data_IF_675345721452
#
_entry.id   IF_675345721452
#
_cell.length_a   1.000
_cell.length_b   1.000
_cell.length_c   1.000
_cell.angle_alpha   90.00
_cell.angle_beta   90.00
_cell.angle_gamma   90.00
#
_symmetry.space_group_name_H-M   'P 1'
#
loop_
_entity.id
_entity.type
_entity.pdbx_description
1 polymer ?
#
# COMPACT_ATOMS: atom_id res chain seq x y z
N UNK A 1 -11.13 -3.38 -3.50
CA UNK A 1 -10.88 -2.33 -2.75
C UNK A 1 -12.01 -2.62 -2.17
N UNK A 2 -12.31 -2.26 -0.54
CA UNK A 2 -13.64 -2.41 0.49
C UNK A 2 -14.56 -1.46 -0.17
N UNK A 3 -15.86 -2.13 -0.12
CA UNK A 3 -16.88 -1.04 -0.20
C UNK A 3 -17.02 0.36 0.43
N UNK A 4 -16.18 0.36 1.98
CA UNK A 4 -16.72 1.20 2.86
C UNK A 4 -15.07 2.20 2.14
N UNK A 5 -13.93 1.36 2.16
CA UNK A 5 -13.29 2.40 1.33
C UNK A 5 -13.37 3.24 0.16
N UNK A 6 -14.05 2.60 -0.53
CA UNK A 6 -14.49 3.43 -1.62
C UNK A 6 -15.68 4.31 -1.67
N UNK A 7 -16.93 4.05 -1.02
CA UNK A 7 -17.81 5.21 -0.03
C UNK A 7 -17.35 6.41 0.22
N UNK A 8 -16.15 5.85 1.27
CA UNK A 8 -15.40 6.84 1.78
C UNK A 8 -14.59 7.58 1.29
N UNK A 9 -14.29 7.47 0.11
CA UNK A 9 -13.37 8.48 -1.26
C UNK A 9 -14.47 8.78 -1.88
N UNK A 10 -15.30 8.03 -2.29
CA UNK A 10 -16.45 9.26 -3.00
C UNK A 10 -17.30 10.30 -2.07
N UNK A 11 -16.89 10.26 -1.20
CA UNK A 11 -17.95 11.54 -0.18
C UNK A 11 -16.38 12.50 0.33
N UNK A 12 -15.32 11.78 0.16
CA UNK A 12 -14.53 12.85 0.10
C UNK A 12 -13.92 13.58 -1.47
N UNK A 13 -14.19 12.75 -2.27
CA UNK A 13 -13.69 13.57 -3.47
C UNK A 13 -15.10 14.60 -3.76
N UNK A 14 -15.96 14.29 -2.91
CA UNK A 14 -17.50 15.32 -3.47
C UNK A 14 -17.18 16.67 -2.54
N UNK A 15 -16.84 16.45 -1.28
CA UNK A 15 -16.59 17.63 -0.16
C UNK A 15 -15.39 18.80 -1.09
N UNK A 16 -14.21 17.81 -1.84
CA UNK A 16 -13.22 18.27 -2.56
C UNK A 16 -13.41 19.14 -3.66
N UNK A 17 -13.97 18.42 -4.36
CA UNK A 17 -14.73 19.33 -5.57
C UNK A 17 -15.38 20.81 -5.49
N UNK A 18 -15.72 21.29 -4.42
CA UNK A 18 -16.26 22.23 -4.78
C UNK A 18 -14.88 23.03 -3.66
N UNK A 19 -14.40 22.89 -3.27
CA UNK A 19 -13.14 23.83 -2.87
C UNK A 19 -12.48 24.50 -4.07
N UNK A 20 -12.63 23.83 -4.84
CA UNK A 20 -11.69 24.81 -6.31
C UNK A 20 -12.33 25.63 -6.59
N UNK A 21 -11.89 26.70 -6.94
CA UNK A 21 -12.65 27.87 -7.21
C UNK A 21 -13.46 28.36 -8.33
N UNK A 22 -13.19 27.18 -8.96
CA UNK A 22 -14.00 26.87 -10.97
C UNK A 22 -14.75 25.87 -10.41
N UNK A 23 -15.82 26.71 -10.73
CA UNK A 23 -17.06 25.82 -10.55
C UNK A 23 -17.75 24.82 -11.29
N UNK A 24 -16.99 23.65 -11.54
CA UNK A 24 -16.52 21.98 -12.05
C UNK A 24 -16.96 20.81 -11.47
N UNK A 25 -18.55 21.16 -11.23
CA UNK A 25 -18.89 19.78 -11.08
C UNK A 25 -18.62 18.60 -12.36
N UNK A 26 -17.89 18.71 -13.41
CA UNK A 26 -17.56 18.43 -14.74
C UNK A 26 -16.43 17.62 -14.95
N UNK A 27 -15.31 18.57 -14.51
CA UNK A 27 -13.78 18.65 -14.27
C UNK A 27 -13.53 17.04 -13.19
N UNK A 28 -14.52 17.80 -11.74
CA UNK A 28 -13.92 16.61 -10.76
C UNK A 28 -14.43 15.39 -11.12
N UNK A 29 -15.81 15.39 -11.63
CA UNK A 29 -16.40 13.53 -12.22
C UNK A 29 -15.44 13.20 -12.85
N UNK A 30 -15.05 13.96 -14.15
CA UNK A 30 -13.91 13.40 -15.12
C UNK A 30 -12.58 12.78 -14.22
N UNK A 31 -12.13 13.62 -13.24
CA UNK A 31 -10.87 13.44 -12.25
C UNK A 31 -11.56 11.39 -11.64
N UNK A 32 -13.14 12.03 -11.28
CA UNK A 32 -13.17 11.21 -10.45
C UNK A 32 -13.52 9.54 -11.57
N UNK A 33 -13.76 9.46 -12.84
CA UNK A 33 -13.80 8.52 -13.43
C UNK A 33 -12.72 7.79 -13.91
N UNK A 34 -11.44 8.91 -14.35
CA UNK A 34 -10.33 8.26 -14.25
C UNK A 34 -9.74 7.62 -13.41
N UNK A 35 -10.10 8.10 -12.31
CA UNK A 35 -9.61 7.65 -10.64
C UNK A 35 -10.69 6.08 -10.43
N UNK A 36 -11.97 6.20 -11.03
CA UNK A 36 -11.92 4.72 -10.63
C UNK A 36 -12.02 3.91 -11.67
N UNK A 37 -11.82 4.16 -13.04
CA UNK A 37 -11.46 3.32 -14.20
C UNK A 37 -10.20 2.70 -13.47
N UNK A 38 -8.83 3.73 -13.14
CA UNK A 38 -7.88 2.75 -12.91
C UNK A 38 -7.85 2.11 -11.97
N UNK A 39 -9.54 1.61 -10.94
CA UNK A 39 -9.38 0.61 -10.14
C UNK A 39 -10.52 -0.53 -10.33
N UNK A 40 -11.32 0.10 -10.73
CA UNK A 40 -13.00 -1.33 -10.71
C UNK A 40 -12.98 -1.78 -12.35
N UNK A 41 -13.80 -2.73 -12.79
CA UNK A 41 -14.64 -2.77 -13.83
C UNK A 41 -15.43 -2.04 -14.23
N UNK A 42 -15.94 -2.16 -15.76
CA UNK A 42 -16.96 -0.90 -16.30
C UNK A 42 -18.19 -0.83 -16.12
N UNK A 43 -18.91 -2.12 -14.98
CA UNK A 43 -19.97 -1.92 -14.99
C UNK A 43 -20.21 -1.82 -13.65
N UNK A 44 -18.73 -1.80 -12.89
CA UNK A 44 -19.00 -0.94 -11.72
C UNK A 44 -18.45 0.40 -11.13
N UNK A 45 -17.92 0.68 -12.37
CA UNK A 45 -17.48 2.29 -12.34
C UNK A 45 -18.92 3.26 -12.88
N UNK A 46 -20.10 2.68 -13.40
CA UNK A 46 -21.34 3.10 -13.66
C UNK A 46 -22.36 3.50 -12.27
N UNK A 47 -22.19 2.25 -10.89
CA UNK A 47 -22.45 2.53 -9.82
C UNK A 47 -22.45 3.38 -9.48
N UNK A 48 -20.58 3.36 -8.76
CA UNK A 48 -19.97 4.55 -8.11
C UNK A 48 -19.98 5.86 -8.60
N UNK A 49 -20.12 6.28 -9.88
CA UNK A 49 -20.40 7.45 -10.54
C UNK A 49 -21.84 8.30 -10.17
N UNK A 50 -22.68 7.38 -10.40
CA UNK A 50 -24.38 7.83 -9.11
C UNK A 50 -23.75 8.11 -7.88
N UNK A 51 -23.13 7.19 -7.19
CA UNK A 51 -23.30 7.54 -5.58
C UNK A 51 -22.42 8.71 -5.58
N UNK A 52 -21.22 8.81 -6.36
CA UNK A 52 -21.16 10.11 -6.52
C UNK A 52 -21.60 11.59 -6.39
N UNK A 53 -22.11 11.52 -7.94
CA UNK A 53 -23.41 12.23 -8.22
C UNK A 53 -24.49 12.79 -7.22
N UNK A 54 -24.89 11.50 -6.66
CA UNK A 54 -25.52 12.08 -5.06
C UNK A 54 -24.93 12.39 -3.80
N UNK A 55 -23.99 12.11 -3.78
CA UNK A 55 -23.48 12.87 -2.90
C UNK A 55 -22.77 14.33 -3.29
N UNK A 56 -22.59 14.96 -4.06
CA UNK A 56 -22.46 16.26 -4.97
C UNK A 56 -23.98 17.16 -4.56
N UNK A 57 -24.73 16.24 -4.99
CA UNK A 57 -26.77 16.83 -4.03
C UNK A 57 -26.99 16.92 -2.79
N UNK A 58 -26.14 15.98 -1.96
CA UNK A 58 -26.80 15.94 -0.49
C UNK A 58 -25.73 17.13 0.02
N UNK A 59 -24.44 17.13 -0.46
CA UNK A 59 -23.30 18.03 0.38
C UNK A 59 -23.44 19.87 -0.44
N UNK A 60 -24.30 19.85 -1.60
CA UNK A 60 -24.77 20.92 -2.76
C UNK A 60 -25.47 21.06 -3.27
N UNK A 61 -26.82 21.43 -2.47
CA UNK A 61 -28.12 21.60 -3.07
C UNK A 61 -27.63 22.82 -4.24
N UNK A 62 -26.97 23.56 -3.70
CA UNK A 62 -27.15 24.75 -4.46
C UNK A 62 -26.71 24.62 -6.24
N UNK A 63 -25.55 24.37 -6.21
CA UNK A 63 -24.97 23.72 -7.50
C UNK A 63 -26.10 22.58 -8.86
N UNK A 64 -26.83 22.59 -8.58
CA UNK A 64 -28.17 21.59 -9.37
C UNK A 64 -29.14 22.18 -9.28
N UNK A 65 -29.99 22.83 -8.80
CA UNK A 65 -30.64 24.17 -8.80
C UNK A 65 -32.08 23.50 -8.34
N UNK A 66 -32.58 23.89 -7.13
CA UNK A 66 -33.91 24.78 -7.00
C UNK A 66 -33.85 26.36 -6.66
N UNK A 67 -34.57 26.94 -7.41
CA UNK A 67 -34.49 28.28 -6.76
C UNK A 67 -35.66 28.30 -6.14
N UNK A 68 -35.44 28.04 -4.60
CA UNK A 68 -36.13 28.49 -3.79
C UNK A 68 -36.23 28.60 -2.25
N UNK A 69 -35.73 30.04 -1.81
CA UNK A 69 -36.04 30.10 -0.39
C UNK A 69 -34.45 29.47 0.41
N UNK A 70 -34.38 31.28 0.82
CA UNK A 70 -34.06 31.62 2.05
C UNK A 70 -33.09 30.76 3.28
N UNK A 71 -31.87 31.15 3.12
CA UNK A 71 -31.10 31.69 4.65
C UNK A 71 -31.21 30.49 5.73
N UNK A 72 -30.12 29.11 4.93
CA UNK A 72 -29.47 28.63 5.58
C UNK A 72 -28.23 28.75 6.00
N UNK A 73 -27.72 28.74 6.98
CA UNK A 73 -26.58 28.98 7.92
C UNK A 73 -25.45 27.70 7.05
N UNK A 74 -24.76 28.45 6.21
CA UNK A 74 -23.80 28.11 5.55
C UNK A 74 -22.50 27.58 6.65
N UNK A 75 -22.86 25.91 7.69
CA UNK A 75 -21.82 25.27 7.73
C UNK A 75 -20.41 25.64 6.94
N UNK A 76 -19.78 26.63 7.67
CA UNK A 76 -18.12 26.67 7.15
C UNK A 76 -17.69 25.38 6.67
N UNK A 77 -17.55 25.21 5.88
CA UNK A 77 -17.33 24.18 4.85
C UNK A 77 -15.92 23.10 6.00
N UNK A 78 -15.06 24.16 6.62
CA UNK A 78 -14.99 22.88 7.45
C UNK A 78 -15.22 22.03 8.45
N UNK A 79 -16.23 22.63 8.70
CA UNK A 79 -17.01 21.72 9.99
C UNK A 79 -17.69 20.78 9.33
N UNK A 80 -18.32 20.77 8.08
CA UNK A 80 -18.91 19.47 7.12
C UNK A 80 -18.06 18.65 7.08
N UNK A 81 -16.67 19.18 6.59
CA UNK A 81 -15.85 18.22 6.24
C UNK A 81 -14.90 17.53 7.70
N UNK A 82 -14.90 18.10 8.76
CA UNK A 82 -15.44 17.31 10.27
C UNK A 82 -16.40 16.56 10.61
N UNK A 83 -17.13 16.67 10.22
CA UNK A 83 -18.84 15.69 10.69
C UNK A 83 -18.43 14.37 9.53
N UNK A 84 -18.36 15.17 8.56
CA UNK A 84 -18.35 13.54 7.28
C UNK A 84 -16.46 12.53 7.73
N UNK A 85 -16.18 13.88 7.97
CA UNK A 85 -14.50 12.95 8.44
C UNK A 85 -15.25 11.77 8.84
N UNK A 86 -15.48 12.48 10.83
CA UNK A 86 -16.18 11.53 12.03
C UNK A 86 -16.71 10.45 11.48
N UNK A 87 -17.48 10.09 10.22
CA UNK A 87 -18.69 9.41 10.14
C UNK A 87 -18.13 8.32 9.46
N UNK A 88 -16.96 8.45 8.28
CA UNK A 88 -16.32 8.09 7.68
C UNK A 88 -15.35 7.32 8.77
N UNK A 89 -14.68 7.78 9.43
CA UNK A 89 -13.43 7.74 10.61
C UNK A 89 -13.66 6.55 11.43
N UNK A 90 -15.03 6.16 11.86
CA UNK A 90 -16.42 5.68 12.49
C UNK A 90 -16.17 4.35 11.98
N UNK A 91 -16.25 4.29 10.57
CA UNK A 91 -16.73 2.79 10.18
C UNK A 91 -14.96 2.11 9.10
N UNK A 92 -14.60 3.18 9.26
CA UNK A 92 -12.91 2.22 9.28
C UNK A 92 -11.95 1.82 9.95
N UNK A 93 -10.96 1.13 9.47
CA UNK A 93 -10.24 0.69 10.45
C UNK A 93 -8.85 1.47 10.29
N UNK A 94 -8.03 1.48 11.18
CA UNK A 94 -6.65 2.39 11.03
C UNK A 94 -6.07 1.96 9.13
N UNK A 95 -5.79 0.44 9.29
CA UNK A 95 -5.22 0.31 7.61
C UNK A 95 -6.22 0.72 7.08
N UNK A 96 -7.52 0.71 7.26
CA UNK A 96 -8.35 1.48 5.85
C UNK A 96 -8.12 2.89 5.67
N UNK A 97 -8.10 3.39 6.70
CA UNK A 97 -8.09 5.54 6.78
C UNK A 97 -6.87 5.17 6.02
N UNK A 98 -5.40 4.61 6.37
CA UNK A 98 -4.50 4.72 5.81
C UNK A 98 -4.63 4.76 3.84
N UNK A 99 -5.35 3.48 3.57
CA UNK A 99 -5.80 3.56 2.44
C UNK A 99 -6.76 4.91 1.73
N UNK A 100 -7.24 5.50 2.59
CA UNK A 100 -8.12 6.08 1.95
C UNK A 100 -7.54 7.54 2.05
N UNK A 101 -6.72 7.91 3.01
CA UNK A 101 -5.46 8.98 2.91
C UNK A 101 -4.81 9.10 1.43
N UNK A 102 -4.09 7.90 1.86
CA UNK A 102 -3.60 7.44 0.45
C UNK A 102 -3.92 7.76 -0.78
N UNK A 103 -4.92 7.42 -1.04
CA UNK A 103 -5.75 7.46 -2.78
C UNK A 103 -6.26 9.15 -2.35
N UNK A 104 -6.72 9.65 -1.27
CA UNK A 104 -7.09 10.62 -1.29
C UNK A 104 -6.11 11.68 -1.94
N UNK A 105 -4.81 11.98 -1.51
CA UNK A 105 -3.48 12.51 -1.86
C UNK A 105 -3.55 11.83 -3.32
N UNK A 106 -3.27 10.69 -4.05
CA UNK A 106 -2.98 10.31 -5.19
C UNK A 106 -4.11 11.33 -5.73
N UNK A 107 -5.46 11.31 -5.74
CA UNK A 107 -6.57 11.84 -6.49
C UNK A 107 -6.51 13.50 -6.82
N UNK A 108 -5.72 13.96 -5.24
CA UNK A 108 -5.74 15.32 -5.28
C UNK A 108 -4.67 15.95 -6.40
N UNK A 109 -3.50 14.98 -6.30
CA UNK A 109 -2.19 15.20 -6.77
C UNK A 109 -2.18 14.89 -8.69
N UNK A 110 -3.54 14.44 -9.31
CA UNK A 110 -4.07 14.18 -10.44
C UNK A 110 -3.62 15.17 -11.46
N UNK A 111 -3.93 16.39 -10.94
CA UNK A 111 -3.64 17.66 -12.23
C UNK A 111 -2.17 18.75 -11.43
N UNK A 112 -1.10 17.53 -10.54
CA UNK A 112 0.33 17.75 -10.58
C UNK A 112 0.41 19.26 -9.47
N UNK A 113 -1.08 19.97 -8.90
CA UNK A 113 -0.71 21.82 -8.42
C UNK A 113 -1.39 21.01 -7.14
N UNK A 114 -1.09 21.69 -6.21
CA UNK A 114 -1.78 21.50 -4.69
C UNK A 114 -2.26 22.81 -4.72
N UNK A 115 -3.37 23.05 -4.44
CA UNK A 115 -3.71 24.38 -4.08
C UNK A 115 -4.37 24.68 -2.46
N UNK A 116 -3.48 25.51 -1.71
CA UNK A 116 -3.26 26.12 -0.48
C UNK A 116 -4.63 25.43 0.18
N UNK A 117 -6.36 25.56 -0.63
CA UNK A 117 -7.00 24.92 0.43
C UNK A 117 -7.33 23.55 0.12
N UNK A 118 -7.05 22.93 -1.19
CA UNK A 118 -6.63 21.19 -1.26
C UNK A 118 -5.56 20.85 0.32
N UNK A 119 -4.55 21.49 0.90
CA UNK A 119 -3.85 21.07 1.71
C UNK A 119 -4.35 21.23 2.68
N UNK A 120 -5.31 22.14 2.82
CA UNK A 120 -5.90 22.65 4.11
C UNK A 120 -6.64 21.33 4.31
N UNK A 121 -7.42 20.55 3.56
CA UNK A 121 -8.34 19.88 3.05
C UNK A 121 -7.62 18.46 3.75
N UNK A 122 -6.58 18.31 2.74
CA UNK A 122 -5.80 17.15 3.34
C UNK A 122 -5.35 16.88 4.75
N UNK A 123 -5.48 17.72 5.41
CA UNK A 123 -4.48 18.22 6.62
C UNK A 123 -5.88 17.49 7.88
N UNK A 124 -7.34 18.15 7.35
CA UNK A 124 -8.46 18.39 8.32
C UNK A 124 -8.65 16.86 8.51
N UNK A 125 -8.78 16.22 7.00
CA UNK A 125 -9.23 14.38 6.91
C UNK A 125 -7.63 13.68 7.66
N UNK A 126 -6.75 14.07 7.46
CA UNK A 126 -5.78 13.37 8.13
C UNK A 126 -5.66 13.13 9.58
N UNK A 127 -5.80 14.39 10.40
CA UNK A 127 -6.04 14.73 11.68
C UNK A 127 -7.56 14.14 12.38
N UNK A 128 -8.48 14.35 11.57
CA UNK A 128 -9.83 13.44 11.52
C UNK A 128 -9.54 11.82 12.02
N UNK A 129 -8.63 11.52 10.82
CA UNK A 129 -8.55 9.98 10.36
C UNK A 129 -7.56 9.61 12.36
N UNK A 130 -6.63 10.09 12.73
CA UNK A 130 -5.72 10.69 14.08
C UNK A 130 -4.79 9.81 13.34
N UNK A 131 -4.08 10.12 12.14
CA UNK A 131 -2.97 9.42 11.60
C UNK A 131 -1.51 10.81 12.17
N UNK A 132 -0.32 10.35 12.10
CA UNK A 132 0.50 11.38 12.89
C UNK A 132 0.96 11.81 12.01
N UNK A 133 1.63 13.22 12.46
CA UNK A 133 1.58 14.09 11.23
C UNK A 133 3.07 13.45 10.40
N UNK A 134 3.96 12.45 11.62
CA UNK A 134 5.01 11.86 10.37
C UNK A 134 3.99 11.07 8.94
N UNK A 135 3.10 10.37 9.50
CA UNK A 135 2.71 9.21 8.48
C UNK A 135 2.06 10.02 7.19
N UNK A 136 1.44 11.53 7.50
CA UNK A 136 0.56 12.44 6.96
C UNK A 136 2.07 13.24 6.15
N UNK A 137 2.96 13.43 6.43
CA UNK A 137 4.63 13.50 5.42
C UNK A 137 4.51 12.68 4.68
N UNK A 138 5.05 11.43 5.33
CA UNK A 138 5.71 10.14 4.31
C UNK A 138 4.44 9.48 3.25
N UNK A 139 3.58 10.22 3.51
CA UNK A 139 2.42 9.80 2.57
C UNK A 139 2.39 10.86 1.43
N UNK A 140 2.68 12.03 1.89
CA UNK A 140 2.36 13.17 0.88
C UNK A 140 3.25 13.22 -0.07
N UNK A 141 4.52 13.03 0.74
CA UNK A 141 5.80 13.10 -0.11
C UNK A 141 6.07 12.03 -1.14
N UNK A 142 5.91 10.64 -0.45
CA UNK A 142 5.97 9.31 -1.18
C UNK A 142 4.89 9.61 -2.41
N UNK A 143 3.09 10.32 -2.67
CA UNK A 143 2.93 10.57 -3.40
C UNK A 143 3.35 11.11 -4.76
N UNK A 144 4.17 12.42 -3.72
CA UNK A 144 4.48 13.46 -5.05
C UNK A 144 5.91 13.25 -6.00
N UNK A 145 6.97 12.27 -4.63
CA UNK A 145 7.81 11.86 -5.05
C UNK A 145 8.33 10.73 -4.23
N UNK A 146 8.64 10.02 -4.56
CA UNK A 146 8.28 8.26 -3.58
C UNK A 146 10.63 8.52 -3.63
N UNK A 147 11.23 8.88 -3.60
CA UNK A 147 12.67 9.23 -3.06
C UNK A 147 12.67 10.49 -2.71
N UNK A 148 11.81 11.42 -2.02
CA UNK A 148 11.68 13.13 -1.41
C UNK A 148 12.48 12.18 -0.24
N UNK A 149 13.67 13.37 -0.12
CA UNK A 149 14.29 13.79 1.20
C UNK A 149 13.82 13.81 2.61
N UNK A 150 12.40 14.36 2.05
CA UNK A 150 11.08 14.72 3.46
C UNK A 150 10.65 13.19 3.81
N UNK A 151 10.91 11.97 3.10
CA UNK A 151 10.19 11.11 3.70
C UNK A 151 11.30 10.24 4.68
N UNK A 152 10.94 10.01 5.68
CA UNK A 152 11.38 9.08 6.76
C UNK A 152 12.21 8.11 6.54
N UNK A 153 13.82 8.21 6.40
CA UNK A 153 14.32 7.27 5.84
C UNK A 153 14.19 5.72 6.33
N UNK A 154 13.95 5.41 7.25
CA UNK A 154 13.56 4.35 8.06
C UNK A 154 12.12 3.20 7.79
N UNK A 155 11.28 3.95 6.65
CA UNK A 155 10.07 3.69 6.28
C UNK A 155 10.47 3.35 4.49
N UNK A 156 11.19 3.50 4.32
CA UNK A 156 11.99 3.33 3.03
C UNK A 156 12.31 2.03 2.65
N UNK A 157 11.88 1.43 1.92
CA UNK A 157 12.85 0.58 1.16
C UNK A 157 12.81 0.49 -0.54
N UNK A 158 14.39 0.41 -0.80
CA UNK A 158 14.27 0.70 -2.64
C UNK A 158 15.07 -0.70 -3.03
N UNK A 159 14.31 -1.50 -4.28
CA UNK A 159 15.02 -2.67 -4.47
C UNK A 159 14.85 -2.06 -6.26
N UNK A 160 16.14 -2.83 -6.29
CA UNK A 160 16.53 -2.25 -7.69
C UNK A 160 17.83 -3.42 -7.50
N UNK A 161 18.34 -3.50 -9.10
CA UNK A 161 19.71 -4.16 -9.48
C UNK A 161 20.90 -3.57 -9.13
N UNK A 162 21.04 -2.41 -8.37
CA UNK A 162 22.49 -1.92 -7.83
C UNK A 162 23.23 -2.03 -6.64
N UNK A 163 24.24 -2.39 -6.55
CA UNK A 163 24.82 -2.66 -5.11
C UNK A 163 24.31 -2.23 -4.39
N UNK A 164 24.47 -0.57 -4.00
CA UNK A 164 23.73 0.12 -3.10
C UNK A 164 22.76 0.93 -3.04
N UNK A 165 22.39 1.47 -2.41
CA UNK A 165 21.12 2.60 -2.77
C UNK A 165 21.73 3.88 -3.20
N UNK A 166 20.68 4.68 -3.88
CA UNK A 166 21.38 5.95 -4.34
C UNK A 166 21.01 6.42 -2.84
N UNK A 167 19.78 6.10 -2.12
CA UNK A 167 19.82 7.20 -1.04
C UNK A 167 20.31 6.74 0.24
N UNK A 168 21.09 7.62 0.78
CA UNK A 168 21.79 7.41 2.35
C UNK A 168 21.45 6.89 3.39
N UNK A 169 21.18 6.03 3.79
CA UNK A 169 20.47 5.21 4.97
C UNK A 169 19.41 4.67 4.61
N UNK A 170 18.39 4.98 3.63
CA UNK A 170 17.39 4.20 3.10
C UNK A 170 17.86 2.45 3.39
N UNK A 171 16.81 2.02 3.73
CA UNK A 171 17.21 0.09 3.60
C UNK A 171 16.86 -0.01 1.95
N UNK A 172 17.56 -1.00 1.24
CA UNK A 172 18.00 -1.74 0.16
C UNK A 172 18.36 -3.39 0.13
N UNK A 173 16.92 -3.38 -1.04
CA UNK A 173 17.13 -4.93 -1.55
C UNK A 173 18.13 -4.87 -2.77
N UNK A 174 19.30 -5.83 -3.34
CA UNK A 174 19.84 -5.97 -4.35
C UNK A 174 18.81 -7.21 -4.80
N UNK A 175 17.97 -7.10 -6.45
CA UNK A 175 17.89 -7.72 -7.21
C UNK A 175 18.47 -7.45 -8.88
N UNK A 176 19.03 -8.94 -9.14
CA UNK A 176 19.59 -9.28 -10.26
C UNK A 176 18.58 -8.73 -11.17
N UNK A 177 19.15 -8.30 -12.12
CA UNK A 177 18.51 -7.97 -13.58
C UNK A 177 17.17 -7.42 -13.52
N UNK A 178 16.84 -6.89 -12.75
CA UNK A 178 15.80 -5.65 -12.62
C UNK A 178 16.13 -4.54 -13.38
N UNK A 179 15.39 -4.17 -14.63
CA UNK A 179 15.60 -2.48 -15.43
C UNK A 179 14.03 -1.72 -14.28
N UNK A 180 15.30 -0.68 -13.73
CA UNK A 180 14.59 0.25 -13.63
C UNK A 180 14.51 -0.42 -11.86
N UNK A 181 13.25 0.16 -11.00
CA UNK A 181 13.42 -0.06 -9.34
C UNK A 181 11.72 0.00 -8.67
N UNK A 182 11.80 -0.11 -7.53
CA UNK A 182 10.25 -0.52 -6.92
C UNK A 182 11.12 0.41 -5.37
N UNK A 183 10.45 1.32 -5.37
CA UNK A 183 10.25 2.09 -4.00
C UNK A 183 9.09 1.56 -3.11
N UNK A 184 9.53 1.02 -1.62
CA UNK A 184 8.36 0.73 -1.08
C UNK A 184 8.49 1.78 0.27
N UNK A 185 7.12 2.18 0.72
CA UNK A 185 6.78 2.78 1.57
C UNK A 185 5.97 2.08 2.93
N UNK A 186 6.78 1.64 4.00
CA UNK A 186 5.78 1.08 5.07
C UNK A 186 4.80 2.56 6.08
N UNK A 187 3.66 1.79 6.34
CA UNK A 187 2.79 2.18 7.33
C UNK A 187 3.06 1.99 8.36
N UNK A 188 3.78 2.71 8.84
CA UNK A 188 4.37 2.07 10.46
C UNK A 188 2.89 1.57 11.66
N UNK A 189 1.97 2.15 11.52
CA UNK A 189 0.87 1.64 12.44
C UNK A 189 0.18 0.99 12.27
N UNK A 190 0.30 0.32 11.02
CA UNK A 190 -0.80 -0.59 10.37
C UNK A 190 0.40 -2.02 10.08
N UNK A 191 1.50 -1.80 9.72
CA UNK A 191 2.60 -2.52 9.07
C UNK A 191 2.06 -2.99 7.45
N UNK A 192 1.51 -1.70 6.83
CA UNK A 192 1.02 -1.82 5.64
C UNK A 192 2.10 -1.01 4.72
N UNK A 193 2.22 -1.95 3.84
CA UNK A 193 3.55 -1.42 2.57
C UNK A 193 2.35 -0.99 1.32
N UNK A 194 2.97 0.23 0.58
CA UNK A 194 2.77 0.39 -0.59
C UNK A 194 4.28 0.15 -1.31
N UNK A 195 3.78 0.04 -3.01
CA UNK A 195 5.21 0.34 -2.92
C UNK A 195 4.73 1.33 -4.78
N UNK A 196 6.00 1.77 -5.39
CA UNK A 196 5.88 2.67 -6.75
C UNK A 196 6.80 2.04 -7.81
N UNK A 197 6.81 1.08 -8.74
CA UNK A 197 7.82 0.50 -9.78
C UNK A 197 7.98 1.93 -10.57
N UNK A 198 9.35 2.09 -11.21
CA UNK A 198 9.67 2.50 -12.15
C UNK A 198 10.76 2.22 -13.22
N UNK A 199 10.29 1.68 -14.00
CA UNK A 199 11.05 1.16 -15.23
C UNK A 199 10.27 0.35 -16.63
N UNK A 200 10.95 0.07 -17.17
CA UNK A 200 10.59 -0.33 -18.31
C UNK A 200 10.41 -2.20 -18.52
N UNK A 201 10.49 -3.21 -17.69
CA UNK A 201 10.48 -3.83 -17.56
C UNK A 201 8.87 -4.30 -16.92
N UNK A 202 8.18 -5.41 -18.16
CA UNK A 202 7.27 -6.51 -17.09
C UNK A 202 6.94 -6.53 -15.90
N UNK A 203 6.34 -5.83 -15.00
CA UNK A 203 6.31 -6.84 -13.68
C UNK A 203 5.00 -7.41 -13.72
N UNK A 204 4.97 -7.86 -12.53
CA UNK A 204 3.59 -8.80 -12.37
C UNK A 204 3.12 -8.84 -10.43
N UNK A 205 2.11 -8.13 -10.04
CA UNK A 205 1.72 -8.21 -8.36
C UNK A 205 0.57 -9.79 -8.76
N UNK A 206 1.12 -10.40 -7.55
CA UNK A 206 0.29 -11.72 -7.44
C UNK A 206 -0.16 -12.19 -9.38
N UNK A 207 0.57 -12.31 -9.93
CA UNK A 207 -0.12 -12.39 -11.65
C UNK A 207 -0.83 -11.54 -12.81
N UNK A 208 -0.90 -10.06 -11.73
CA UNK A 208 -1.35 -9.31 -12.27
C UNK A 208 -0.17 -7.79 -12.89
N UNK A 209 -0.63 -7.54 -14.17
CA UNK A 209 0.65 -6.24 -14.66
C UNK A 209 0.35 -5.78 -13.54
N UNK A 210 1.77 -5.17 -13.52
CA UNK A 210 1.94 -3.46 -12.61
C UNK A 210 2.11 -2.69 -13.91
N UNK A 211 1.31 -1.50 -13.31
CA UNK A 211 1.72 -0.21 -13.68
C UNK A 211 2.62 0.38 -13.50
N UNK A 212 3.69 0.80 -14.27
CA UNK A 212 4.34 1.85 -13.98
C UNK A 212 4.23 3.07 -13.60
N UNK A 213 4.84 3.69 -12.36
CA UNK A 213 4.96 5.16 -11.76
C UNK A 213 3.34 5.08 -10.87
N UNK A 214 2.55 4.06 -10.78
CA UNK A 214 1.28 3.93 -10.22
C UNK A 214 1.81 3.28 -8.53
N UNK A 215 1.33 3.90 -7.57
CA UNK A 215 1.05 3.31 -6.24
C UNK A 215 0.01 2.28 -5.95
N UNK A 216 0.72 1.04 -5.97
CA UNK A 216 0.20 -0.18 -5.38
C UNK A 216 0.16 -1.10 -4.06
N UNK A 217 -0.76 -1.56 -3.50
CA UNK A 217 -0.89 -2.07 -1.97
C UNK A 217 -0.19 -3.23 -2.40
N UNK A 218 1.00 -3.89 -1.43
CA UNK A 218 1.72 -5.21 -1.49
C UNK A 218 0.91 -5.74 0.04
N UNK A 219 -0.09 -6.33 -0.54
CA UNK A 219 -0.53 -7.60 0.72
C UNK A 219 -0.08 -8.42 1.43
N UNK A 220 -0.64 -8.67 2.20
CA UNK A 220 0.22 -10.38 2.90
C UNK A 220 0.01 -11.08 1.99
N UNK A 221 1.19 -12.09 1.61
CA UNK A 221 1.23 -12.86 0.92
C UNK A 221 1.41 -12.60 -0.62
N UNK A 222 1.52 -11.71 -0.84
CA UNK A 222 1.51 -11.12 -1.98
C UNK A 222 3.39 -11.49 -2.63
N UNK A 223 3.34 -11.44 -3.80
CA UNK A 223 4.92 -11.87 -4.39
C UNK A 223 5.16 -10.85 -6.05
N UNK A 224 6.02 -10.10 -5.87
CA UNK A 224 6.22 -9.53 -7.61
C UNK A 224 6.96 -10.46 -7.74
N UNK A 225 7.01 -10.71 -9.65
CA UNK A 225 7.35 -11.40 -10.71
C UNK A 225 7.07 -10.67 -11.84
N UNK A 226 8.97 -10.92 -12.57
CA UNK A 226 8.96 -10.42 -13.83
C UNK A 226 9.57 -11.79 -14.35
N UNK A 227 10.09 -11.18 -15.49
CA UNK A 227 10.58 -12.52 -16.61
C UNK A 227 12.18 -12.87 -16.62
N UNK A 228 12.57 -11.66 -15.60
CA UNK A 228 14.26 -11.83 -15.46
C UNK A 228 14.86 -11.50 -14.15
N UNK A 229 14.08 -11.47 -13.27
CA UNK A 229 13.95 -11.82 -11.53
C UNK A 229 13.34 -12.55 -10.92
N UNK A 230 14.28 -12.69 -10.12
CA UNK A 230 13.46 -13.42 -8.62
C UNK A 230 12.58 -13.07 -8.17
N UNK A 231 11.99 -14.00 -7.71
CA UNK A 231 10.55 -13.41 -7.24
C UNK A 231 10.63 -12.62 -5.77
N UNK A 232 10.21 -11.46 -6.19
CA UNK A 232 10.22 -10.28 -4.08
C UNK A 232 8.98 -10.69 -3.70
N UNK A 233 8.73 -11.26 -2.35
CA UNK A 233 7.88 -12.06 -0.96
C UNK A 233 8.15 -10.82 -0.32
N UNK A 234 6.20 -10.67 -0.43
CA UNK A 234 6.36 -9.88 1.06
C UNK A 234 6.82 -9.76 2.42
N UNK A 235 7.01 -11.21 2.53
CA UNK A 235 8.12 -11.57 3.82
C UNK A 235 9.68 -11.25 3.63
N UNK A 236 10.28 -11.26 2.79
CA UNK A 236 11.55 -10.69 2.85
C UNK A 236 11.55 -9.04 2.77
N UNK A 237 10.58 -8.10 2.34
CA UNK A 237 10.07 -6.64 2.11
C UNK A 237 10.21 -6.78 3.76
N UNK A 238 9.17 -7.02 4.34
CA UNK A 238 8.60 -7.00 5.61
C UNK A 238 10.26 -7.47 6.69
N UNK A 239 10.99 -8.35 6.28
CA UNK A 239 11.71 -8.44 7.33
C UNK A 239 13.03 -7.54 6.97
N UNK A 240 13.13 -6.76 5.98
CA UNK A 240 14.16 -5.93 5.78
C UNK A 240 13.85 -4.73 6.90
N UNK A 241 12.51 -4.22 7.05
CA UNK A 241 11.93 -3.22 7.58
C UNK A 241 12.12 -3.56 9.51
N UNK A 242 11.74 -5.22 9.86
CA UNK A 242 12.24 -5.57 11.14
C UNK A 242 13.67 -5.54 11.34
N UNK A 243 14.46 -5.66 10.57
CA UNK A 243 15.82 -6.21 10.92
C UNK A 243 17.04 -4.80 11.08
N UNK A 244 16.56 -3.90 11.79
CA UNK A 244 16.88 -2.40 12.55
C UNK A 244 16.33 -3.22 13.93
N UNK A 245 15.38 -4.39 14.74
CA UNK A 245 15.27 -4.23 15.57
C UNK A 245 16.34 -5.30 16.78
N UNK A 246 16.41 -6.84 15.52
CA UNK A 246 16.95 -7.44 15.96
C UNK A 246 18.68 -8.01 15.08
N UNK A 247 19.64 -7.99 16.06
CA UNK A 247 20.86 -7.96 16.12
C UNK A 247 20.88 -8.85 16.31
N UNK A 248 21.02 -10.41 16.42
CA UNK A 248 21.12 -11.74 16.45
C UNK A 248 20.40 -12.60 15.14
N UNK A 249 20.58 -12.77 14.37
CA UNK A 249 20.73 -13.63 13.73
C UNK A 249 20.86 -15.43 14.00
N UNK A 250 19.63 -15.65 13.94
CA UNK A 250 19.24 -17.51 14.74
C UNK A 250 19.99 -18.29 13.37
N UNK A 251 20.62 -18.74 13.55
CA UNK A 251 21.23 -20.07 12.47
C UNK A 251 20.69 -21.68 13.22
N UNK A 252 19.90 -22.28 12.23
CA UNK A 252 19.50 -23.93 12.96
C UNK A 252 20.55 -24.13 12.40
N UNK A 253 21.50 -24.91 12.68
CA UNK A 253 22.46 -25.78 12.19
C UNK A 253 22.41 -27.17 12.48
N UNK A 254 22.28 -27.70 11.51
CA UNK A 254 22.65 -29.63 11.37
C UNK A 254 23.82 -29.89 11.15
N UNK A 255 24.91 -30.27 11.58
CA UNK A 255 25.74 -30.67 11.41
C UNK A 255 26.14 -32.43 11.61
N UNK A 256 26.27 -32.91 10.34
CA UNK A 256 26.59 -34.49 10.04
C UNK A 256 25.45 -35.46 11.06
N UNK A 257 24.41 -35.05 10.73
CA UNK A 257 23.33 -35.23 11.08
C UNK A 257 23.14 -36.92 10.41
N UNK A 258 22.81 -38.40 11.36
CA UNK A 258 22.91 -40.03 10.98
C UNK A 258 22.65 -40.44 11.90
N UNK A 259 21.57 -41.55 11.42
CA UNK A 259 20.88 -42.03 12.25
C UNK A 259 20.23 -43.36 11.74
N UNK A 260 20.58 -44.46 12.27
CA UNK A 260 20.10 -46.04 12.23
C UNK A 260 19.40 -46.81 13.12
N UNK A 261 18.64 -47.36 12.45
CA UNK A 261 17.73 -47.80 13.32
C UNK A 261 18.34 -49.17 13.66
N UNK A 262 18.08 -49.80 15.42
CA UNK A 262 18.60 -51.34 15.66
C UNK A 262 18.11 -52.01 14.62
N UNK A 263 19.43 -52.62 14.23
CA UNK A 263 19.37 -54.23 13.47
C UNK A 263 18.80 -53.90 11.74
N UNK A 264 18.71 -52.52 11.49
CA UNK A 264 18.34 -52.32 10.41
C UNK A 264 19.08 -51.37 9.63
N UNK A 265 20.04 -51.63 7.96
CA UNK A 265 20.29 -50.98 7.37
C UNK A 265 19.71 -49.25 6.96
N UNK A 266 18.57 -49.18 7.11
CA UNK A 266 18.09 -47.98 7.12
C UNK A 266 17.53 -46.63 7.96
N UNK A 267 17.86 -45.84 7.42
CA UNK A 267 17.93 -44.80 8.51
C UNK A 267 18.34 -43.41 7.68
N UNK A 268 18.90 -42.20 8.35
CA UNK A 268 19.04 -41.06 7.91
C UNK A 268 20.06 -41.25 7.28
N UNK A 269 20.76 -41.14 5.79
CA UNK A 269 22.08 -40.72 5.64
C UNK A 269 23.07 -39.59 6.20
N UNK A 270 23.67 -39.75 6.66
CA UNK A 270 24.42 -38.21 7.39
C UNK A 270 24.48 -37.28 5.74
N UNK A 271 24.10 -35.82 7.00
CA UNK A 271 24.03 -35.14 5.74
C UNK A 271 23.97 -33.76 6.97
N UNK A 272 24.34 -32.46 6.73
CA UNK A 272 24.43 -31.19 7.42
C UNK A 272 23.35 -29.86 6.80
N UNK A 273 22.95 -29.44 7.26
CA UNK A 273 22.21 -28.29 6.66
C UNK A 273 22.57 -26.87 7.52
N UNK A 274 22.31 -25.60 7.38
CA UNK A 274 21.69 -24.80 8.03
C UNK A 274 20.90 -23.54 7.49
N UNK A 275 19.81 -23.13 7.84
CA UNK A 275 19.09 -21.83 7.83
C UNK A 275 18.82 -20.84 8.90
N UNK A 276 18.94 -19.49 8.48
CA UNK A 276 18.63 -18.20 9.00
C UNK A 276 17.55 -18.47 9.45
N UNK A 277 16.87 -18.04 10.52
CA UNK A 277 15.61 -17.74 11.71
C UNK A 277 14.40 -16.82 10.12
N UNK A 278 13.34 -16.96 10.40
CA UNK A 278 11.71 -16.74 9.25
C UNK A 278 11.80 -17.45 8.17
N UNK A 279 12.63 -18.90 7.56
CA UNK A 279 12.74 -19.66 6.81
C UNK A 279 11.63 -20.33 7.03
N UNK A 280 10.64 -20.71 6.04
CA UNK A 280 9.50 -22.11 6.58
C UNK A 280 10.19 -23.16 5.68
N UNK A 281 10.54 -24.16 6.31
CA UNK A 281 11.68 -25.30 6.03
C UNK A 281 10.06 -26.70 5.47
N UNK A 282 10.37 -27.39 4.12
CA UNK A 282 9.61 -28.25 4.19
C UNK A 282 10.71 -29.16 3.85
N UNK A 283 9.90 -31.01 4.45
CA UNK A 283 10.85 -31.75 4.97
C UNK A 283 9.75 -32.95 3.84
N UNK A 284 10.53 -32.54 2.05
CA UNK A 284 9.92 -33.53 1.03
C UNK A 284 10.60 -34.95 0.90
N UNK A 285 9.75 -36.02 0.26
CA UNK A 285 10.55 -37.33 -0.18
C UNK A 285 9.33 -38.56 0.01
N UNK A 286 9.55 -39.33 -0.87
CA UNK A 286 8.60 -40.60 -0.88
C UNK A 286 8.24 -41.05 0.27
N UNK A 287 7.16 -42.19 0.23
CA UNK A 287 6.27 -42.90 1.56
C UNK A 287 8.00 -43.70 2.12
N UNK A 288 8.33 -44.08 3.54
CA UNK A 288 8.91 -44.45 3.97
C UNK A 288 10.60 -44.06 4.09
N UNK A 289 11.34 -43.20 3.47
CA UNK A 289 11.95 -42.54 3.35
C UNK A 289 12.63 -41.77 4.42
N UNK A 290 12.18 -42.11 5.90
CA UNK A 290 12.70 -41.34 7.03
C UNK A 290 12.08 -39.80 7.54
N UNK A 291 11.55 -39.17 6.84
CA UNK A 291 10.86 -38.01 6.77
C UNK A 291 10.44 -37.67 8.63
N UNK A 292 9.66 -38.55 9.09
CA UNK A 292 9.39 -38.70 10.55
C UNK A 292 10.58 -38.83 11.59
N UNK A 293 11.44 -39.51 11.09
CA UNK A 293 12.42 -39.87 11.66
C UNK A 293 13.65 -38.63 12.15
N UNK A 294 13.31 -37.97 10.38
CA UNK A 294 14.55 -36.61 10.58
C UNK A 294 13.90 -35.29 11.48
N UNK A 295 12.16 -35.58 11.71
CA UNK A 295 11.57 -34.23 12.81
C UNK A 295 11.73 -34.98 14.10
N UNK A 296 12.23 -35.97 14.45
CA UNK A 296 12.56 -36.49 15.81
C UNK A 296 13.61 -36.42 16.32
N UNK A 297 14.67 -36.48 15.36
CA UNK A 297 16.40 -35.82 15.87
C UNK A 297 16.66 -34.60 16.21
#
# INVERSE_FOLDING_TARGET
MNEFILNALLQLFAIIANVSEDGISFKARNIVKSYLSKHLSSNLIRKYLRLFDDYLKIHHPDIMGEEGGGGRTTISDSLKVTEIGKAINRNLLQREKFIVFLRLVEFINEDEVMTKKELDFIRTVANTFNLSSTEQNNIKEFVLDSLSREIETDKLLIVDADTKSAIQEVRHMHVLDMEGRIVILRHASTNTFVFRYRGDSTLYLNGYNIIPGRIELMEQGAMITGHKINPIYYSDVANRFHHAEVTSKVFFVAEEVEFQFKNSSKGIKRFSFEKESGHLIGIMGGSGVGKSTLLNL
#
